data_IF_369923992506
#
_entry.id   IF_369923992506
#
_cell.length_a   1.000
_cell.length_b   1.000
_cell.length_c   1.000
_cell.angle_alpha   90.00
_cell.angle_beta   90.00
_cell.angle_gamma   90.00
#
_symmetry.space_group_name_H-M   'P 1'
#
loop_
_entity.id
_entity.type
_entity.pdbx_description
1 polymer ?
#
# COMPACT_ATOMS: atom_id res chain seq x y z
N UNK A 1 -0.48 -4.59 0.06
CA UNK A 1 -0.12 -6.08 0.61
C UNK A 1 -2.33 -6.12 1.22
N UNK A 2 -2.82 -6.65 0.75
CA UNK A 2 -3.79 -6.38 1.62
C UNK A 2 -3.66 -6.76 3.37
N UNK A 3 -3.01 -7.45 3.85
CA UNK A 3 -2.85 -7.89 5.28
C UNK A 3 -1.69 -6.28 6.28
N UNK A 4 -1.13 -6.33 5.14
CA UNK A 4 0.10 -5.17 5.66
C UNK A 4 -0.57 -3.82 5.82
N UNK A 5 -1.37 -3.48 5.40
CA UNK A 5 -2.40 -2.35 5.92
C UNK A 5 -2.92 -2.06 7.25
N UNK A 6 -3.13 -3.04 7.60
CA UNK A 6 -3.68 -3.25 9.37
C UNK A 6 -2.55 -2.86 9.89
N UNK A 7 -3.35 -2.49 11.22
CA UNK A 7 -2.35 -2.32 12.53
C UNK A 7 -1.72 -2.95 13.18
N UNK A 8 -0.96 -3.47 13.84
CA UNK A 8 -0.11 -4.45 14.95
C UNK A 8 -0.39 -5.52 14.18
N UNK A 9 -0.88 -6.32 13.42
CA UNK A 9 -0.50 -7.25 12.40
C UNK A 9 0.40 -7.06 11.69
N UNK A 10 1.56 -7.44 12.69
CA UNK A 10 3.16 -7.79 11.90
C UNK A 10 3.64 -9.19 11.56
N UNK A 11 3.34 -10.22 12.55
CA UNK A 11 4.21 -11.42 12.76
C UNK A 11 3.16 -12.03 11.59
N UNK A 12 2.23 -12.11 11.53
CA UNK A 12 1.48 -13.18 10.57
C UNK A 12 0.96 -12.75 9.29
N UNK A 13 1.24 -11.08 8.81
CA UNK A 13 1.34 -10.59 7.50
C UNK A 13 2.87 -10.49 7.34
N UNK A 14 4.10 -11.13 7.76
CA UNK A 14 5.20 -10.41 7.65
C UNK A 14 5.43 -9.26 7.36
N UNK A 15 5.21 -8.30 8.06
CA UNK A 15 5.26 -6.98 8.00
C UNK A 15 6.91 -6.41 7.67
N UNK A 16 7.19 -5.48 6.91
CA UNK A 16 8.70 -5.09 6.97
C UNK A 16 8.66 -4.19 7.83
N UNK A 17 10.01 -4.51 8.94
CA UNK A 17 10.31 -3.81 9.76
C UNK A 17 11.25 -2.41 9.46
N UNK A 18 11.06 -1.33 10.32
CA UNK A 18 11.69 -0.26 10.20
C UNK A 18 13.36 -0.21 9.96
N UNK A 19 14.00 -1.48 10.70
CA UNK A 19 15.49 -1.89 9.83
C UNK A 19 15.79 -2.44 8.57
N UNK A 20 14.56 -3.01 8.56
CA UNK A 20 14.72 -3.81 7.01
C UNK A 20 13.89 -2.59 5.70
N UNK A 21 13.39 -1.30 6.03
CA UNK A 21 13.46 -0.43 5.33
C UNK A 21 14.35 0.21 4.87
N UNK A 22 15.45 0.17 5.47
CA UNK A 22 16.75 1.02 5.60
C UNK A 22 16.68 2.67 4.77
N UNK A 23 16.03 3.07 5.65
CA UNK A 23 15.58 4.47 5.20
C UNK A 23 14.47 4.95 3.63
N UNK A 24 14.23 3.89 2.81
CA UNK A 24 13.11 4.06 2.02
C UNK A 24 12.03 3.90 2.55
N UNK A 25 11.33 5.24 2.36
CA UNK A 25 9.59 5.13 2.72
C UNK A 25 8.66 4.02 2.20
N UNK A 26 8.27 3.67 3.15
CA UNK A 26 7.30 2.55 2.62
C UNK A 26 5.86 2.88 2.73
N UNK A 27 4.90 3.36 1.78
CA UNK A 27 4.20 4.07 1.90
C UNK A 27 2.39 2.53 2.41
N UNK A 28 1.41 2.99 2.65
CA UNK A 28 -0.10 2.16 2.71
C UNK A 28 0.45 1.27 3.25
N UNK A 29 1.39 1.50 4.43
CA UNK A 29 1.45 0.40 5.32
C UNK A 29 0.97 0.89 6.86
N UNK A 30 0.45 -0.23 7.36
CA UNK A 30 0.07 0.29 9.21
C UNK A 30 -0.78 1.23 9.42
N UNK A 31 -1.72 1.58 8.44
CA UNK A 31 -2.58 2.77 8.89
C UNK A 31 -4.25 2.55 9.18
N UNK A 32 -4.16 0.97 8.85
CA UNK A 32 -5.95 1.12 9.26
C UNK A 32 -6.07 0.07 10.72
N UNK A 33 -6.87 0.31 11.13
CA UNK A 33 -7.37 -0.21 12.73
C UNK A 33 -7.93 -1.78 11.84
N UNK A 34 -7.63 -2.87 12.82
CA UNK A 34 -7.70 -4.37 12.62
C UNK A 34 -9.24 -4.35 12.16
N UNK A 35 -9.80 -3.27 13.03
CA UNK A 35 -11.68 -3.41 13.18
C UNK A 35 -12.57 -3.12 12.06
N UNK A 36 -11.72 -2.12 11.26
CA UNK A 36 -12.09 -1.55 10.04
C UNK A 36 -12.15 -2.73 8.83
N UNK A 37 -13.34 -2.50 7.86
CA UNK A 37 -12.90 -3.29 6.43
C UNK A 37 -12.32 -2.31 5.80
N UNK A 38 -11.60 -2.41 4.45
CA UNK A 38 -10.50 -2.13 3.83
C UNK A 38 -11.07 -2.28 2.62
N UNK A 39 -11.33 -1.95 1.14
CA UNK A 39 -11.72 -2.07 0.10
C UNK A 39 -10.73 -1.75 -0.95
N UNK A 40 -10.35 -2.48 -2.46
CA UNK A 40 -9.56 -2.46 -3.44
C UNK A 40 -9.72 -0.97 -3.99
N UNK A 41 -10.90 -0.09 -4.21
CA UNK A 41 -11.52 1.08 -4.60
C UNK A 41 -10.94 2.11 -3.20
N UNK A 42 -10.98 1.88 -2.64
CA UNK A 42 -10.15 3.13 -1.30
C UNK A 42 -9.07 2.79 -1.53
N UNK A 43 -8.44 1.46 -1.74
CA UNK A 43 -6.51 1.15 -1.36
C UNK A 43 -6.24 2.31 -3.35
N UNK A 44 -7.01 2.09 -3.60
CA UNK A 44 -7.09 2.85 -5.43
C UNK A 44 -6.50 4.04 -5.12
N UNK A 45 -7.81 4.52 -4.96
CA UNK A 45 -7.70 6.13 -4.24
C UNK A 45 -6.80 6.73 -3.53
N UNK A 46 -6.29 6.08 -2.51
CA UNK A 46 -4.83 5.95 -1.54
C UNK A 46 -3.66 6.05 -2.17
N UNK A 47 -3.63 5.02 -3.28
CA UNK A 47 -2.33 4.39 -4.31
C UNK A 47 -2.06 5.45 -5.14
N UNK A 48 -3.17 6.04 -5.76
CA UNK A 48 -2.94 6.86 -6.94
C UNK A 48 -2.45 8.50 -5.81
N UNK A 49 -3.23 8.90 -5.22
CA UNK A 49 -2.98 9.87 -4.08
C UNK A 49 -1.37 9.99 -4.15
N UNK A 50 -0.74 8.76 -3.24
CA UNK A 50 0.27 8.66 -3.07
C UNK A 50 1.52 8.77 -3.97
N UNK A 51 1.00 8.32 -5.12
CA UNK A 51 1.78 8.07 -6.50
C UNK A 51 1.79 9.43 -7.16
N UNK A 52 0.90 10.43 -6.72
CA UNK A 52 1.22 12.02 -7.35
C UNK A 52 2.02 12.50 -6.43
N UNK A 53 2.21 12.18 -5.20
CA UNK A 53 2.77 12.92 -3.84
C UNK A 53 4.23 12.97 -4.51
N UNK A 54 4.74 11.17 -4.99
CA UNK A 54 5.96 10.61 -4.68
C UNK A 54 6.78 11.71 -5.93
N UNK A 55 5.67 11.55 -7.03
CA UNK A 55 6.27 12.09 -8.46
C UNK A 55 6.07 13.97 -8.53
N UNK A 56 5.60 13.96 -7.72
CA UNK A 56 5.79 16.06 -7.09
C UNK A 56 6.74 16.13 -6.23
N UNK A 57 7.37 15.06 -5.88
CA UNK A 57 9.08 14.77 -4.85
C UNK A 57 10.17 14.58 -6.32
N UNK A 58 9.75 14.51 -7.26
CA UNK A 58 10.95 14.14 -8.54
C UNK A 58 11.23 12.64 -7.82
N UNK A 59 10.47 12.12 -7.70
CA UNK A 59 10.86 10.73 -6.90
C UNK A 59 9.99 9.55 -8.04
N UNK A 60 10.91 8.43 -8.07
CA UNK A 60 10.32 7.37 -9.06
C UNK A 60 9.05 6.46 -8.20
N UNK A 61 7.85 6.48 -8.12
CA UNK A 61 6.92 5.32 -7.50
C UNK A 61 7.19 3.98 -7.70
N UNK A 62 7.38 3.33 -6.45
CA UNK A 62 7.59 1.95 -6.80
C UNK A 62 6.25 0.92 -6.53
N UNK A 63 5.52 0.40 -6.87
CA UNK A 63 4.35 -0.88 -6.10
C UNK A 63 5.22 -1.79 -6.74
N UNK A 64 5.34 -2.40 -4.44
CA UNK A 64 5.97 -3.50 -4.04
C UNK A 64 4.84 -4.42 -3.74
N UNK A 65 4.78 -5.90 -3.68
CA UNK A 65 3.68 -6.15 -3.25
C UNK A 65 2.14 -6.14 -3.73
N UNK A 66 1.49 -6.88 -2.74
CA UNK A 66 -0.15 -7.07 -3.41
C UNK A 66 -0.51 -7.95 -3.58
N UNK A 67 -1.69 -8.11 -3.56
CA UNK A 67 -2.54 -9.57 -4.21
C UNK A 67 -2.80 -8.63 -5.88
N UNK A 68 -2.78 -10.00 -6.74
CA UNK A 68 -3.25 -9.70 -8.44
C UNK A 68 -4.33 -8.56 -8.51
N UNK A 69 -5.52 -8.36 -7.98
CA UNK A 69 -6.47 -8.15 -7.65
C UNK A 69 -6.43 -6.15 -7.31
N UNK A 70 -5.53 -6.20 -6.45
CA UNK A 70 -5.22 -4.61 -5.99
C UNK A 70 -3.94 -3.64 -6.97
N UNK A 71 -2.78 -4.80 -6.99
CA UNK A 71 -2.02 -4.08 -8.30
C UNK A 71 -2.99 -3.51 -9.71
N UNK A 72 -3.39 -4.89 -10.12
CA UNK A 72 -4.70 -4.65 -11.16
C UNK A 72 -5.40 -3.99 -11.39
N UNK A 73 -5.85 -3.35 -9.82
CA UNK A 73 -6.79 -2.17 -9.88
C UNK A 73 -6.40 -0.54 -9.87
N UNK A 74 -5.48 -0.52 -10.12
CA UNK A 74 -4.11 0.57 -10.01
C UNK A 74 -3.48 0.71 -11.60
N UNK A 75 -2.99 -0.93 -12.07
CA UNK A 75 -2.33 -0.74 -13.67
C UNK A 75 -3.34 -0.40 -14.22
N UNK A 76 -4.17 -1.66 -14.43
CA UNK A 76 -5.04 -1.95 -15.14
C UNK A 76 -6.57 -0.96 -15.24
N UNK A 77 -7.03 -0.04 -16.20
CA UNK A 77 -8.11 0.50 -15.88
C UNK A 77 -9.46 -0.05 -15.19
N UNK A 78 -9.28 -0.84 -14.57
CA UNK A 78 -10.69 -1.58 -14.08
C UNK A 78 -11.77 -0.44 -13.39
N UNK A 79 -12.99 -0.79 -14.37
CA UNK A 79 -13.94 0.02 -13.44
C UNK A 79 -14.79 -1.16 -12.51
N UNK A 80 -15.25 -0.69 -11.47
CA UNK A 80 -15.63 -1.28 -10.23
C UNK A 80 -17.11 -1.30 -11.04
#
# INVERSE_FOLDING_TARGET
DSMQIYKYMNIGSAKITPEEMKGVPHHLIDFIEPNKSFNVLEYKKLAVKTIDEIYKKNKLPMLVGGTGLYINSIICNYNF
#
